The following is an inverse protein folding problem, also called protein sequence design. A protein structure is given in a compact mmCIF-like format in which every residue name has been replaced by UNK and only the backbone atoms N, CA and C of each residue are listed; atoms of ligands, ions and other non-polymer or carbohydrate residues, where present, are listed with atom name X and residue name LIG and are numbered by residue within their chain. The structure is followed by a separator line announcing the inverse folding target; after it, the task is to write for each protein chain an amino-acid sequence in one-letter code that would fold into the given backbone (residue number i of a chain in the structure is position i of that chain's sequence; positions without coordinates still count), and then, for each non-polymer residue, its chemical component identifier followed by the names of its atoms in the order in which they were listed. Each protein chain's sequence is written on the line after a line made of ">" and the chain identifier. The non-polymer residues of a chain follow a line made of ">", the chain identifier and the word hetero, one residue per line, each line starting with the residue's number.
data_IF_825070503516
#
_entry.id   IF_825070503516
#
_cell.length_a   1.000
_cell.length_b   1.000
_cell.length_c   1.000
_cell.angle_alpha   90.00
_cell.angle_beta   90.00
_cell.angle_gamma   90.00
#
_symmetry.space_group_name_H-M   'P 1'
#
loop_
_entity.id
_entity.type
_entity.pdbx_description
1 polymer ?
2 water ?
#
# COMPACT_ATOMS: atom_id res chain seq x y z
N UNK A 1 -22.59 -0.43 7.53
CA UNK A 1 -22.41 -1.23 6.28
C UNK A 1 -21.81 -2.62 6.57
N UNK A 2 -20.53 -2.85 6.29
CA UNK A 2 -20.03 -4.22 6.40
C UNK A 2 -18.52 -4.50 6.52
N UNK A 3 -18.20 -5.77 6.77
CA UNK A 3 -16.82 -6.25 6.86
C UNK A 3 -16.03 -5.95 5.58
N UNK A 4 -14.78 -5.52 5.74
CA UNK A 4 -13.90 -5.33 4.60
C UNK A 4 -13.57 -6.72 4.08
N UNK A 5 -13.64 -6.92 2.77
CA UNK A 5 -13.41 -8.25 2.19
C UNK A 5 -11.99 -8.79 2.43
N UNK A 6 -11.07 -7.96 2.92
CA UNK A 6 -9.72 -8.42 3.18
C UNK A 6 -9.58 -8.77 4.65
N UNK A 7 -10.47 -8.22 5.47
CA UNK A 7 -10.37 -8.31 6.92
C UNK A 7 -10.88 -9.63 7.49
N UNK A 8 -10.16 -10.16 8.47
CA UNK A 8 -10.66 -11.27 9.25
C UNK A 8 -11.15 -10.77 10.61
N UNK A 9 -12.46 -10.66 10.79
CA UNK A 9 -13.04 -9.96 11.95
C UNK A 9 -12.86 -10.68 13.30
N UNK A 10 -12.47 -11.95 13.31
CA UNK A 10 -12.14 -12.63 14.55
C UNK A 10 -10.72 -12.33 15.01
N UNK A 11 -9.81 -12.03 14.08
CA UNK A 11 -8.48 -11.52 14.45
C UNK A 11 -8.24 -10.03 14.31
N UNK A 12 -9.00 -9.34 13.47
CA UNK A 12 -8.69 -7.96 13.12
C UNK A 12 -7.33 -7.87 12.42
N UNK A 13 -7.06 -8.90 11.64
CA UNK A 13 -5.94 -8.96 10.73
C UNK A 13 -6.47 -9.33 9.34
N UNK A 14 -5.65 -9.20 8.30
CA UNK A 14 -6.06 -9.60 6.95
C UNK A 14 -6.29 -11.10 6.88
N UNK A 15 -7.20 -11.57 6.03
CA UNK A 15 -7.43 -13.01 5.91
C UNK A 15 -6.11 -13.71 5.67
N UNK A 16 -5.98 -14.95 6.14
CA UNK A 16 -4.72 -15.68 5.98
C UNK A 16 -4.35 -15.85 4.51
N UNK A 17 -3.09 -15.54 4.21
CA UNK A 17 -2.64 -15.50 2.83
C UNK A 17 -2.66 -14.14 2.15
N UNK A 18 -3.47 -13.20 2.63
CA UNK A 18 -3.47 -11.86 2.07
C UNK A 18 -2.43 -11.00 2.78
N UNK A 19 -2.14 -9.81 2.25
CA UNK A 19 -1.09 -8.97 2.83
C UNK A 19 -1.64 -7.82 3.67
N UNK A 20 -2.73 -7.22 3.21
CA UNK A 20 -3.11 -5.88 3.67
C UNK A 20 -4.60 -5.65 3.49
N UNK A 21 -5.06 -4.49 3.95
CA UNK A 21 -6.47 -4.18 3.93
C UNK A 21 -6.75 -3.14 2.86
N UNK A 22 -6.16 -1.96 3.04
CA UNK A 22 -6.30 -0.91 2.05
C UNK A 22 -5.05 -0.03 2.05
N UNK A 23 -4.99 0.90 1.11
CA UNK A 23 -3.85 1.81 0.98
C UNK A 23 -3.50 2.02 -0.49
N UNK A 24 -2.82 3.12 -0.80
CA UNK A 24 -2.32 3.38 -2.16
C UNK A 24 -1.58 2.18 -2.70
N UNK A 25 -0.87 1.46 -1.84
CA UNK A 25 -0.01 0.37 -2.30
C UNK A 25 -0.54 -0.98 -1.95
N UNK A 26 -1.85 -1.04 -1.70
CA UNK A 26 -2.56 -2.31 -1.51
C UNK A 26 -3.65 -2.46 -2.56
N UNK A 27 -3.76 -3.63 -3.16
CA UNK A 27 -4.79 -3.89 -4.17
C UNK A 27 -5.28 -5.34 -4.08
N UNK A 28 -6.59 -5.52 -3.92
CA UNK A 28 -7.13 -6.84 -3.61
C UNK A 28 -6.39 -7.55 -2.51
N UNK A 29 -6.10 -6.84 -1.42
CA UNK A 29 -5.53 -7.47 -0.24
C UNK A 29 -4.05 -7.82 -0.37
N UNK A 30 -3.45 -7.50 -1.51
CA UNK A 30 -2.02 -7.79 -1.71
C UNK A 30 -1.20 -6.51 -1.90
N UNK A 31 0.07 -6.58 -1.52
CA UNK A 31 0.99 -5.46 -1.71
C UNK A 31 1.30 -5.29 -3.20
N UNK A 32 1.23 -4.08 -3.72
CA UNK A 32 1.77 -3.81 -5.07
C UNK A 32 3.28 -4.03 -5.14
N UNK A 33 3.77 -4.46 -6.29
CA UNK A 33 5.18 -4.65 -6.53
C UNK A 33 5.94 -3.37 -6.15
N UNK A 34 7.07 -3.56 -5.47
CA UNK A 34 7.89 -2.41 -5.12
C UNK A 34 8.48 -1.81 -6.38
N UNK A 35 8.58 -0.48 -6.39
CA UNK A 35 8.84 0.24 -7.62
C UNK A 35 7.62 0.89 -8.22
N UNK A 36 6.43 0.39 -7.90
CA UNK A 36 5.20 0.95 -8.46
C UNK A 36 5.02 2.34 -7.96
N UNK A 37 4.86 3.26 -8.89
CA UNK A 37 4.67 4.67 -8.56
C UNK A 37 3.32 4.88 -7.93
N UNK A 38 3.28 5.50 -6.76
CA UNK A 38 2.02 5.69 -6.06
C UNK A 38 1.66 7.17 -5.96
N UNK A 39 2.61 8.02 -6.34
CA UNK A 39 2.33 9.44 -6.48
C UNK A 39 3.43 10.14 -7.27
N UNK A 40 3.08 10.87 -8.32
CA UNK A 40 4.08 11.66 -9.02
C UNK A 40 4.29 13.04 -8.40
N UNK A 41 5.47 13.60 -8.63
CA UNK A 41 5.83 14.90 -8.08
C UNK A 41 5.62 16.02 -9.09
N UNK A 42 5.31 17.21 -8.57
CA UNK A 42 5.25 18.45 -9.36
C UNK A 42 6.45 18.74 -10.24
N UNK A 43 7.66 18.46 -9.78
CA UNK A 43 8.58 17.92 -10.76
C UNK A 43 10.04 18.14 -10.46
N UNK A 44 10.65 17.08 -9.94
CA UNK A 44 12.09 16.92 -9.98
C UNK A 44 12.35 15.56 -10.61
N UNK A 45 11.26 14.83 -10.89
CA UNK A 45 11.31 13.37 -10.94
C UNK A 45 11.60 12.63 -9.62
N UNK A 46 11.36 13.27 -8.48
CA UNK A 46 11.45 12.55 -7.22
C UNK A 46 10.10 11.98 -6.78
N UNK A 47 9.67 10.92 -7.44
CA UNK A 47 8.34 10.39 -7.23
C UNK A 47 8.28 9.44 -6.05
N UNK A 48 7.07 9.24 -5.53
CA UNK A 48 6.88 8.31 -4.44
C UNK A 48 6.55 6.91 -4.96
N UNK A 49 7.20 5.89 -4.40
CA UNK A 49 7.13 4.53 -4.91
C UNK A 49 6.62 3.63 -3.80
N UNK A 50 5.96 2.54 -4.17
CA UNK A 50 5.54 1.55 -3.21
C UNK A 50 6.78 0.78 -2.78
N UNK A 51 6.74 0.16 -1.61
CA UNK A 51 7.89 -0.52 -1.03
C UNK A 51 7.88 -2.02 -1.33
N UNK A 52 6.70 -2.55 -1.65
CA UNK A 52 6.53 -3.99 -1.73
C UNK A 52 6.25 -4.64 -0.37
N UNK A 53 6.40 -3.92 0.73
CA UNK A 53 6.19 -4.53 2.05
C UNK A 53 5.24 -3.74 2.96
N UNK A 54 4.75 -2.59 2.49
CA UNK A 54 3.75 -1.82 3.21
C UNK A 54 2.68 -1.32 2.25
N UNK A 55 1.51 -0.93 2.78
CA UNK A 55 0.37 -0.55 1.94
C UNK A 55 0.30 0.96 1.75
N UNK A 56 1.14 1.71 2.46
CA UNK A 56 1.10 3.15 2.36
C UNK A 56 1.97 3.62 1.19
N UNK A 57 1.98 4.93 0.93
CA UNK A 57 2.82 5.50 -0.10
C UNK A 57 3.92 6.38 0.48
N UNK A 58 5.08 5.81 0.77
CA UNK A 58 6.12 6.53 1.52
C UNK A 58 6.58 7.75 0.74
N UNK A 59 6.81 8.84 1.44
CA UNK A 59 7.57 9.96 0.89
C UNK A 59 9.00 9.58 0.49
N UNK A 60 9.37 9.86 -0.75
CA UNK A 60 10.70 9.56 -1.23
C UNK A 60 11.79 10.20 -0.37
N UNK A 61 12.75 9.39 0.09
CA UNK A 61 13.69 9.83 1.13
C UNK A 61 14.71 10.86 0.64
N UNK A 62 14.92 10.94 -0.67
CA UNK A 62 15.66 12.05 -1.27
C UNK A 62 14.97 13.42 -1.25
N UNK A 63 13.70 13.46 -0.85
CA UNK A 63 13.03 14.73 -0.60
C UNK A 63 13.53 15.42 0.67
N UNK A 64 13.98 16.67 0.51
CA UNK A 64 14.34 17.53 1.64
C UNK A 64 13.16 17.66 2.62
#
# INVERSE_FOLDING_TARGET
>A
NSVHPCCDPVICEPREGEHCISGPCCENCYFLNSGTICKRARGDGNQDYCTGITPDCPRNRYNV
#
